data_IF_630016421354
#
_entry.id   IF_630016421354
#
_cell.length_a   1.000
_cell.length_b   1.000
_cell.length_c   1.000
_cell.angle_alpha   90.00
_cell.angle_beta   90.00
_cell.angle_gamma   90.00
#
_symmetry.space_group_name_H-M   'P 1'
#
loop_
_entity.id
_entity.type
_entity.pdbx_description
1 polymer ?
#
# COMPACT_ATOMS: atom_id res chain seq x y z
N UNK A 1 25.47 -5.53 -12.83
CA UNK A 1 26.34 -4.34 -12.57
C UNK A 1 25.65 -3.54 -11.42
N UNK A 2 26.32 -3.75 -10.25
CA UNK A 2 25.82 -3.24 -8.59
C UNK A 2 26.44 -1.73 -8.58
N UNK A 3 26.26 -0.68 -8.59
CA UNK A 3 26.99 0.42 -8.49
C UNK A 3 26.87 1.06 -7.17
N UNK A 4 28.05 1.86 -6.79
CA UNK A 4 28.19 2.06 -5.13
C UNK A 4 28.42 3.61 -4.90
N UNK A 5 27.81 4.52 -4.08
CA UNK A 5 27.96 5.48 -3.81
C UNK A 5 28.40 5.60 -2.74
N UNK A 6 28.48 7.18 -2.28
CA UNK A 6 28.87 7.73 -0.83
C UNK A 6 28.32 9.22 -0.78
N UNK A 7 27.22 9.14 0.55
CA UNK A 7 26.86 10.33 1.12
C UNK A 7 27.73 10.94 1.78
N UNK A 8 28.12 12.48 1.66
CA UNK A 8 28.53 13.25 2.87
C UNK A 8 27.71 14.38 3.43
N UNK A 9 27.20 14.50 3.14
CA UNK A 9 26.21 15.10 4.14
C UNK A 9 25.08 14.34 5.14
N UNK A 10 25.03 14.67 5.83
CA UNK A 10 24.48 13.33 7.16
C UNK A 10 23.02 13.38 6.96
N UNK A 11 22.15 14.59 6.99
CA UNK A 11 20.88 14.87 6.25
C UNK A 11 20.22 13.49 5.39
N UNK A 12 21.36 13.83 4.51
CA UNK A 12 20.92 13.16 3.15
C UNK A 12 21.62 11.75 3.54
N UNK A 13 22.54 11.01 3.99
CA UNK A 13 22.79 9.93 4.81
C UNK A 13 21.54 9.13 5.44
N UNK A 14 21.07 10.05 6.43
CA UNK A 14 19.54 9.35 7.42
C UNK A 14 18.52 9.19 6.35
N UNK A 15 18.11 10.51 5.38
CA UNK A 15 17.20 9.75 4.40
C UNK A 15 17.36 8.60 3.58
N UNK A 16 18.07 8.53 3.04
CA UNK A 16 18.71 7.45 2.18
C UNK A 16 18.52 5.98 2.77
N UNK A 17 18.60 6.00 4.33
CA UNK A 17 18.63 4.48 5.36
C UNK A 17 17.36 3.94 4.82
N UNK A 18 16.30 4.95 4.49
CA UNK A 18 14.92 4.97 4.87
C UNK A 18 14.12 4.65 3.60
N UNK A 19 14.96 4.80 2.47
CA UNK A 19 14.46 4.09 0.77
C UNK A 19 15.04 3.20 0.80
N UNK A 20 14.12 2.30 -0.04
CA UNK A 20 14.33 1.38 -0.59
C UNK A 20 14.14 0.78 -2.12
N UNK A 21 14.35 2.31 -2.92
CA UNK A 21 14.45 2.21 -4.41
C UNK A 21 14.41 3.19 -4.89
N UNK A 22 14.90 3.53 -6.15
CA UNK A 22 14.67 4.81 -6.67
C UNK A 22 14.33 4.55 -8.31
N UNK A 23 13.94 5.39 -8.56
CA UNK A 23 13.36 5.50 -10.09
C UNK A 23 14.21 6.22 -10.86
N UNK A 24 14.94 5.58 -11.85
CA UNK A 24 16.23 6.10 -12.98
C UNK A 24 14.85 5.73 -14.43
N UNK A 25 14.12 7.08 -15.44
CA UNK A 25 13.86 6.73 -16.62
C UNK A 25 13.35 5.63 -16.38
N UNK A 26 12.16 5.52 -15.37
CA UNK A 26 11.39 4.35 -15.14
C UNK A 26 11.68 3.10 -14.55
N UNK A 27 12.68 3.46 -14.75
CA UNK A 27 13.53 1.89 -14.05
C UNK A 27 13.60 1.97 -12.50
N UNK A 28 13.32 0.82 -11.61
CA UNK A 28 13.20 1.00 -10.55
C UNK A 28 14.29 -0.14 -9.57
N UNK A 29 15.50 0.68 -9.20
CA UNK A 29 17.27 0.31 -8.76
C UNK A 29 16.52 -0.14 -7.20
N UNK A 30 16.80 -1.07 -6.93
CA UNK A 30 16.66 -1.48 -5.22
C UNK A 30 18.19 -0.98 -4.45
N UNK A 31 17.80 -0.05 -3.31
CA UNK A 31 19.10 0.40 -2.76
C UNK A 31 18.93 -0.19 -1.35
N UNK A 32 20.41 -0.36 -0.67
CA UNK A 32 20.60 -0.70 0.51
C UNK A 32 21.75 -0.17 0.85
N UNK A 33 21.78 0.53 2.53
CA UNK A 33 22.72 0.52 2.94
C UNK A 33 24.39 -0.48 2.90
N UNK A 34 24.90 -0.14 3.29
CA UNK A 34 26.48 -0.84 2.59
C UNK A 34 26.24 -2.34 3.92
N UNK A 35 26.11 -2.04 5.07
CA UNK A 35 25.81 -2.88 6.39
C UNK A 35 24.46 -4.37 6.48
N UNK A 36 24.07 -3.99 5.09
CA UNK A 36 23.06 -4.61 4.84
C UNK A 36 22.93 -6.18 4.94
N UNK A 37 22.30 -7.20 5.26
CA UNK A 37 22.78 -8.86 5.35
C UNK A 37 21.35 -9.23 4.72
N UNK A 38 21.46 -10.33 4.48
CA UNK A 38 20.20 -11.21 3.26
C UNK A 38 18.84 -10.74 4.16
N UNK A 39 19.43 -10.99 5.43
CA UNK A 39 18.17 -11.01 6.42
C UNK A 39 17.43 -9.91 6.85
N UNK A 40 18.26 -8.90 6.47
CA UNK A 40 17.51 -7.04 6.64
C UNK A 40 16.94 -6.75 4.92
N UNK A 41 17.21 -7.44 4.38
CA UNK A 41 16.27 -7.53 2.60
C UNK A 41 15.33 -8.60 2.82
N UNK A 42 14.75 -9.22 3.84
CA UNK A 42 14.52 -10.14 4.06
C UNK A 42 12.67 -9.60 5.28
N UNK A 43 13.33 -8.94 5.39
CA UNK A 43 12.60 -7.73 6.27
C UNK A 43 11.84 -6.39 5.33
N UNK A 44 12.66 -6.20 4.48
CA UNK A 44 11.91 -5.26 3.03
C UNK A 44 11.06 -6.06 2.72
N UNK A 45 11.04 -7.62 2.43
CA UNK A 45 9.93 -8.57 1.57
C UNK A 45 8.91 -9.08 2.58
N UNK A 46 8.74 -8.95 3.59
CA UNK A 46 7.40 -8.89 4.40
C UNK A 46 6.37 -9.03 4.36
N UNK A 47 6.09 -7.45 3.43
CA UNK A 47 4.99 -6.83 2.95
C UNK A 47 4.86 -6.87 1.81
N UNK A 48 4.29 -7.98 0.63
CA UNK A 48 4.19 -7.81 -0.69
C UNK A 48 3.15 -7.84 -1.39
N UNK A 49 2.67 -7.45 -2.43
CA UNK A 49 1.48 -7.66 -2.73
C UNK A 49 1.85 -7.96 -4.14
N UNK A 50 1.15 -8.89 -5.12
CA UNK A 50 1.36 -8.86 -6.46
C UNK A 50 0.31 -8.56 -7.10
N UNK A 51 -0.16 -7.55 -7.76
CA UNK A 51 -0.56 -6.66 -8.62
C UNK A 51 -0.94 -7.56 -9.89
N UNK A 52 -2.05 -7.69 -10.38
CA UNK A 52 -2.46 -8.34 -11.96
C UNK A 52 -3.08 -8.04 -12.20
N UNK A 53 -2.96 -7.95 -13.90
CA UNK A 53 -3.79 -7.38 -15.01
C UNK A 53 -2.93 -6.15 -15.73
N UNK A 54 -1.25 -6.00 -15.67
CA UNK A 54 -0.64 -4.70 -16.10
C UNK A 54 -0.87 -5.76 -17.83
N UNK A 55 -0.71 -4.83 -18.77
CA UNK A 55 -0.35 -4.95 -20.38
C UNK A 55 1.30 -4.98 -20.30
N UNK A 56 1.68 -5.93 -21.27
CA UNK A 56 2.89 -5.86 -21.08
C UNK A 56 3.98 -5.18 -21.16
N UNK A 57 3.62 -4.04 -22.23
CA UNK A 57 4.19 -2.53 -22.18
C UNK A 57 4.33 -2.14 -20.98
N UNK A 58 3.51 -2.16 -19.85
CA UNK A 58 3.99 -1.70 -18.20
C UNK A 58 4.87 -2.88 -17.59
N UNK A 59 5.46 -1.52 -17.10
CA UNK A 59 6.39 -1.82 -16.03
C UNK A 59 6.77 -1.50 -14.58
N UNK A 60 8.00 -1.59 -13.81
CA UNK A 60 7.67 -1.61 -12.13
C UNK A 60 7.21 0.31 -11.64
N UNK A 61 7.86 0.68 -12.34
CA UNK A 61 7.41 2.50 -12.52
C UNK A 61 5.93 2.49 -12.54
N UNK A 62 5.10 2.31 -13.31
CA UNK A 62 4.00 2.34 -13.37
C UNK A 62 2.83 2.01 -12.40
N UNK A 63 3.30 0.12 -11.59
CA UNK A 63 2.90 0.18 -10.15
C UNK A 63 3.14 0.38 -9.13
N UNK A 64 3.94 1.52 -9.06
CA UNK A 64 4.52 2.53 -8.19
C UNK A 64 3.66 3.76 -8.31
N UNK A 65 3.52 3.74 -9.45
CA UNK A 65 2.47 5.34 -9.73
C UNK A 65 1.10 4.89 -9.56
N UNK A 66 0.81 3.67 -9.42
CA UNK A 66 -0.64 3.36 -9.41
C UNK A 66 -1.18 3.13 -7.58
N UNK A 67 -0.08 2.61 -7.12
CA UNK A 67 0.21 2.16 -5.84
C UNK A 67 0.27 3.51 -5.21
N UNK A 68 1.27 4.36 -5.44
CA UNK A 68 1.53 5.80 -4.57
C UNK A 68 0.60 6.16 -3.86
N UNK A 69 -0.61 6.52 -3.63
CA UNK A 69 -1.30 6.69 -2.04
C UNK A 69 -1.06 5.96 -0.94
N UNK A 70 -0.70 4.26 -1.35
CA UNK A 70 -0.03 3.59 -0.18
C UNK A 70 1.10 3.72 0.43
N UNK A 71 1.79 4.67 -0.28
CA UNK A 71 3.81 4.50 0.25
C UNK A 71 4.36 3.62 -0.48
N UNK A 72 3.93 2.95 -1.39
CA UNK A 72 4.55 1.64 -1.93
C UNK A 72 6.31 2.00 -2.09
N UNK A 73 7.24 0.99 -1.49
CA UNK A 73 8.64 1.07 -1.41
C UNK A 73 9.51 0.69 -2.48
N UNK A 74 9.44 -0.39 -3.26
CA UNK A 74 9.89 -0.79 -4.30
C UNK A 74 8.60 -1.86 -4.98
N UNK A 75 8.61 -1.73 -6.43
CA UNK A 75 8.17 -2.56 -7.21
C UNK A 75 9.55 -3.31 -8.15
N UNK A 76 8.80 -4.34 -8.29
CA UNK A 76 9.75 -5.30 -9.77
C UNK A 76 8.63 -6.18 -10.80
N UNK A 77 8.90 -6.39 -12.06
CA UNK A 77 8.14 -7.00 -12.55
C UNK A 77 8.38 -8.58 -12.80
N UNK A 78 7.22 -9.51 -12.53
CA UNK A 78 7.47 -10.72 -12.14
C UNK A 78 6.98 -11.70 -13.28
N UNK A 79 6.08 -10.80 -14.37
CA UNK A 79 5.33 -11.61 -15.92
C UNK A 79 4.92 -10.38 -16.12
N UNK A 80 4.64 -10.61 -17.56
CA UNK A 80 4.31 -9.46 -18.57
C UNK A 80 2.98 -9.11 -18.21
N UNK A 81 1.94 -9.51 -17.23
CA UNK A 81 0.91 -9.04 -16.73
C UNK A 81 0.94 -8.72 -14.68
N UNK A 82 2.13 -9.32 -14.45
CA UNK A 82 2.38 -9.02 -12.57
C UNK A 82 3.34 -8.37 -12.68
N UNK A 83 3.35 -7.54 -11.61
CA UNK A 83 3.87 -7.01 -10.95
C UNK A 83 4.12 -6.67 -9.68
N UNK A 84 5.42 -7.34 -8.69
CA UNK A 84 5.52 -7.22 -7.00
C UNK A 84 5.71 -5.89 -6.80
N UNK A 85 5.04 -5.71 -5.76
CA UNK A 85 5.19 -4.41 -5.16
C UNK A 85 5.49 -4.77 -3.86
N UNK A 86 5.99 -3.62 -3.03
CA UNK A 86 6.68 -3.97 -1.57
C UNK A 86 6.52 -2.91 -0.63
N UNK A 87 5.75 -2.67 0.33
CA UNK A 87 5.37 -1.95 1.51
C UNK A 87 5.85 -2.14 2.67
N UNK A 88 6.17 -0.80 3.66
CA UNK A 88 6.89 -0.71 4.90
C UNK A 88 5.97 -1.95 5.89
N UNK A 89 5.14 -1.21 5.44
CA UNK A 89 3.80 -2.40 6.88
C UNK A 89 3.02 -2.57 6.42
N UNK A 90 2.05 -3.78 6.95
CA UNK A 90 0.98 -4.39 6.35
C UNK A 90 -0.53 -3.80 6.15
N UNK A 91 -0.60 -2.42 6.68
CA UNK A 91 -1.83 -1.31 6.66
C UNK A 91 -1.74 -0.94 5.13
N UNK A 92 -0.71 -0.77 4.63
CA UNK A 92 -0.49 0.15 3.37
C UNK A 92 -0.81 -0.82 1.97
N UNK A 93 -0.14 -1.67 2.73
CA UNK A 93 -0.30 -3.23 1.37
C UNK A 93 -1.80 -3.62 1.65
N UNK A 94 -2.84 -4.07 2.67
CA UNK A 94 -4.07 -3.87 2.48
C UNK A 94 -4.85 -3.18 1.74
N UNK A 95 -4.68 -1.85 2.08
CA UNK A 95 -4.96 -0.55 1.59
C UNK A 95 -4.62 -0.38 -0.09
N UNK A 96 -3.84 -0.85 -0.46
CA UNK A 96 -3.18 -0.97 -1.59
C UNK A 96 -3.71 -1.94 -2.51
N UNK A 97 -4.23 -3.00 -1.73
CA UNK A 97 -4.82 -4.50 -2.51
C UNK A 97 -6.39 -4.40 -1.83
N UNK A 98 -6.68 -4.07 -1.46
CA UNK A 98 -8.34 -3.50 -1.21
C UNK A 98 -9.39 -3.58 -2.49
N UNK A 99 -9.32 -2.33 -3.42
CA UNK A 99 -9.71 -2.64 -4.26
C UNK A 99 -8.84 -2.48 -5.72
N UNK A 100 -9.88 -2.61 -6.95
CA UNK A 100 -9.28 -2.26 -7.92
C UNK A 100 -8.86 -1.27 -8.65
N UNK A 101 -7.99 -1.12 -9.05
CA UNK A 101 -7.53 -0.06 -10.12
C UNK A 101 -8.23 0.24 -11.71
N UNK A 102 -9.03 1.04 -12.20
CA UNK A 102 -10.14 0.97 -13.20
C UNK A 102 -9.11 1.89 -14.02
N UNK A 103 -8.84 1.24 -15.17
CA UNK A 103 -7.85 2.49 -16.31
C UNK A 103 -8.96 2.33 -17.44
N UNK A 104 -8.69 2.88 -18.81
CA UNK A 104 -9.90 3.06 -19.82
C UNK A 104 -9.14 1.38 -20.74
N UNK A 105 -8.01 0.90 -20.91
CA UNK A 105 -7.91 -0.17 -21.73
C UNK A 105 -7.25 -1.93 -20.71
N UNK A 106 -7.64 -1.30 -19.61
CA UNK A 106 -6.99 -2.26 -18.40
C UNK A 106 -7.59 -2.18 -17.06
N UNK A 107 -7.16 -3.32 -16.08
CA UNK A 107 -7.78 -3.10 -14.91
C UNK A 107 -6.71 -4.14 -13.73
N UNK A 108 -6.26 -3.25 -12.89
CA UNK A 108 -5.23 -4.15 -11.75
C UNK A 108 -6.04 -4.41 -10.48
N UNK A 109 -5.52 -5.43 -10.34
CA UNK A 109 -5.93 -6.27 -8.26
C UNK A 109 -4.22 -6.77 -7.82
N UNK A 110 -4.74 -6.03 -6.68
CA UNK A 110 -3.72 -6.74 -6.02
C UNK A 110 -3.98 -7.84 -5.08
N UNK A 111 -3.09 -8.73 -4.82
CA UNK A 111 -3.53 -9.30 -3.32
C UNK A 111 -2.47 -9.46 -2.58
N UNK A 112 -2.11 -9.56 -1.36
CA UNK A 112 -1.39 -9.81 -0.61
C UNK A 112 -0.57 -10.88 -0.80
N UNK A 113 0.56 -11.49 -0.59
CA UNK A 113 1.54 -12.51 -0.89
C UNK A 113 1.79 -13.32 0.68
N UNK A 114 1.14 -14.36 0.98
CA UNK A 114 1.19 -15.19 2.23
C UNK A 114 -0.49 -15.22 3.19
N UNK A 115 -1.14 -14.41 2.49
CA UNK A 115 -2.77 -14.36 3.27
C UNK A 115 -3.94 -15.15 1.57
N UNK A 116 -4.62 -15.67 2.34
CA UNK A 116 -5.93 -16.57 1.66
C UNK A 116 -6.82 -15.56 0.71
N UNK A 117 -6.26 -14.35 0.19
CA UNK A 117 -7.37 -13.21 -0.38
C UNK A 117 -8.56 -14.01 -0.91
N UNK A 118 -8.47 -15.55 -2.10
CA UNK A 118 -9.51 -15.96 -2.75
C UNK A 118 -10.69 -16.46 -1.92
N UNK A 119 -10.17 -16.63 -0.49
CA UNK A 119 -11.40 -17.24 0.52
C UNK A 119 -12.11 -16.07 1.45
N UNK A 120 -10.79 -14.57 1.51
CA UNK A 120 -11.71 -13.51 1.80
C UNK A 120 -12.52 -12.83 0.70
N UNK A 121 -12.10 -12.89 -0.56
CA UNK A 121 -13.10 -12.26 -1.37
C UNK A 121 -14.70 -12.47 -1.71
N UNK A 122 -14.48 -14.46 -1.64
CA UNK A 122 -14.92 -15.33 -1.78
C UNK A 122 -16.31 -15.07 -0.19
N UNK A 123 -15.50 -14.91 0.90
CA UNK A 123 -16.62 -14.34 2.03
C UNK A 123 -17.02 -13.46 2.23
N UNK A 124 -16.55 -12.39 1.65
CA UNK A 124 -16.72 -10.94 0.87
C UNK A 124 -18.25 -10.81 0.38
N UNK A 125 -17.81 -11.52 -0.98
CA UNK A 125 -19.40 -11.59 -1.88
C UNK A 125 -20.47 -12.43 -1.22
N UNK A 126 -20.40 -13.58 -0.74
CA UNK A 126 -21.03 -14.15 -0.14
C UNK A 126 -21.85 -13.52 1.39
N UNK A 127 -21.62 -12.29 1.55
CA UNK A 127 -21.94 -11.85 2.72
C UNK A 127 -22.63 -10.14 1.82
N UNK A 128 -22.21 -9.61 1.28
CA UNK A 128 -22.54 -8.82 -0.22
C UNK A 128 -24.24 -9.30 -0.72
N UNK A 129 -24.18 -10.72 -1.09
CA UNK A 129 -25.18 -11.72 -1.92
C UNK A 129 -26.55 -11.39 -0.91
N UNK A 130 -26.23 -11.92 0.55
CA UNK A 130 -26.74 -11.84 1.64
C UNK A 130 -27.64 -10.70 2.13
N UNK A 131 -26.83 -9.49 2.30
CA UNK A 131 -27.23 -8.30 2.44
C UNK A 131 -28.11 -7.62 1.35
N UNK A 132 -27.29 -7.78 0.09
CA UNK A 132 -28.91 -7.56 -0.46
C UNK A 132 -30.12 -8.31 -1.08
N UNK A 133 -30.13 -9.71 -0.86
CA UNK A 133 -31.41 -10.28 -0.97
C UNK A 133 -32.24 -10.31 0.68
N UNK A 134 -31.39 -9.31 1.55
CA UNK A 134 -32.35 -9.18 2.71
C UNK A 134 -33.21 -7.58 2.27
N UNK A 135 -32.63 -6.89 1.73
CA UNK A 135 -32.97 -5.41 1.14
C UNK A 135 -33.94 -5.99 0.32
N UNK A 136 -33.95 -7.03 -0.76
CA UNK A 136 -34.68 -6.91 -2.08
C UNK A 136 -36.36 -8.23 -0.83
N UNK A 137 -36.06 -8.49 0.33
CA UNK A 137 -37.39 -9.15 1.52
C UNK A 137 -37.85 -7.48 1.57
N UNK A 138 -37.27 -6.80 2.11
CA UNK A 138 -37.79 -5.78 3.19
C UNK A 138 -38.37 -4.67 2.06
N UNK A 139 -38.07 -4.10 0.46
CA UNK A 139 -38.65 -3.53 -0.35
C UNK A 139 -40.05 -4.09 -0.56
N UNK A 140 -40.24 -5.57 -0.59
CA UNK A 140 -41.47 -6.10 -1.08
C UNK A 140 -42.29 -5.61 0.04
N UNK A 141 -42.47 -5.52 1.50
CA UNK A 141 -43.66 -5.30 2.47
C UNK A 141 -43.73 -3.83 2.62
N UNK A 142 -42.97 -2.64 1.85
CA UNK A 142 -43.46 -1.49 1.69
C UNK A 142 -44.59 -0.77 0.78
N UNK A 143 -45.48 -1.65 0.55
CA UNK A 143 -46.13 -0.99 0.05
C UNK A 143 -48.30 -0.92 0.99
N UNK A 144 -48.26 0.12 1.30
CA UNK A 144 -49.51 0.84 2.03
C UNK A 144 -49.76 0.52 3.27
N UNK A 145 -49.59 1.42 4.17
CA UNK A 145 -50.83 1.88 4.68
C UNK A 145 -50.51 3.49 5.04
N UNK A 146 -51.39 4.55 4.81
CA UNK A 146 -51.04 5.90 5.16
C UNK A 146 -51.60 6.11 6.77
N UNK A 147 -51.15 7.16 7.53
CA UNK A 147 -51.88 8.02 8.17
C UNK A 147 -51.21 8.08 9.52
N UNK A 148 -50.72 9.93 9.53
CA UNK A 148 -50.32 10.26 10.58
C UNK A 148 -48.93 9.88 11.69
N UNK A 149 -48.16 11.02 11.75
CA UNK A 149 -48.71 12.43 12.28
C UNK A 149 -46.92 13.15 12.24
N UNK A 150 -47.18 14.36 11.90
CA UNK A 150 -45.67 15.22 11.96
C UNK A 150 -45.71 15.25 13.30
N UNK A 151 -43.96 15.32 13.77
CA UNK A 151 -43.35 16.24 14.47
C UNK A 151 -41.93 15.96 14.34
N UNK A 152 -41.25 16.84 13.99
CA UNK A 152 -39.58 16.27 13.85
C UNK A 152 -38.95 17.69 14.63
N UNK A 153 -38.21 16.88 15.83
CA UNK A 153 -37.41 17.38 16.28
C UNK A 153 -35.93 17.51 16.50
N UNK A 154 -35.15 17.20 15.78
CA UNK A 154 -33.27 17.34 15.96
C UNK A 154 -33.29 17.98 17.15
N UNK A 155 -32.39 17.51 17.70
CA UNK A 155 -31.13 18.13 18.72
C UNK A 155 -29.97 17.08 18.57
N UNK A 156 -28.63 17.83 17.78
CA UNK A 156 -27.51 17.88 17.84
C UNK A 156 -26.89 18.23 18.95
N UNK A 157 -25.99 17.47 20.08
CA UNK A 157 -25.17 17.56 20.92
C UNK A 157 -23.42 17.08 20.35
N UNK A 158 -22.70 17.97 19.93
CA UNK A 158 -21.07 17.35 19.71
C UNK A 158 -20.29 17.85 21.45
N UNK A 159 -19.80 17.88 21.18
CA UNK A 159 -18.27 17.79 22.35
C UNK A 159 -17.56 16.44 22.82
N UNK A 160 -16.34 15.91 22.88
CA UNK A 160 -15.27 17.14 22.23
C UNK A 160 -13.58 16.45 22.30
N UNK A 161 -13.02 16.56 21.58
CA UNK A 161 -11.19 16.74 21.86
C UNK A 161 -10.95 15.64 23.02
N UNK A 162 -9.46 15.44 22.86
CA UNK A 162 -8.11 15.24 23.81
C UNK A 162 -7.29 15.13 23.09
N UNK A 163 -6.39 16.36 22.81
CA UNK A 163 -4.80 16.77 22.42
C UNK A 163 -3.99 15.86 23.57
N UNK A 164 -3.17 15.21 22.95
CA UNK A 164 -1.76 15.20 23.98
C UNK A 164 -0.40 15.13 23.10
N UNK A 165 0.37 15.91 23.41
CA UNK A 165 1.61 16.11 22.80
C UNK A 165 2.58 16.24 23.86
N UNK A 166 3.69 14.72 23.56
CA UNK A 166 4.83 14.89 23.73
C UNK A 166 6.30 14.82 23.06
N UNK A 167 6.78 16.21 22.55
CA UNK A 167 8.52 15.86 21.99
C UNK A 167 9.10 15.40 22.82
N UNK A 168 10.27 14.82 22.16
CA UNK A 168 11.45 15.34 23.01
C UNK A 168 13.27 14.64 22.23
N UNK A 169 14.38 16.43 22.61
CA UNK A 169 15.47 15.76 21.32
C UNK A 169 16.74 15.44 21.69
N UNK A 170 17.05 14.95 20.62
CA UNK A 170 18.26 14.89 20.45
C UNK A 170 19.58 14.32 21.59
N UNK A 171 20.50 13.96 21.00
CA UNK A 171 22.04 13.55 21.17
C UNK A 171 22.72 13.17 19.55
N UNK A 172 23.76 13.65 19.35
CA UNK A 172 24.48 13.17 18.25
C UNK A 172 26.05 13.02 18.51
N UNK A 173 26.25 11.95 17.64
CA UNK A 173 28.26 11.93 17.60
C UNK A 173 28.40 10.51 17.54
N UNK A 174 29.57 9.87 17.15
CA UNK A 174 30.22 10.48 15.96
C UNK A 174 30.56 9.31 14.26
N UNK A 175 30.90 9.93 13.61
CA UNK A 175 31.35 9.52 12.51
C UNK A 175 30.85 8.07 12.38
N UNK A 176 29.86 7.21 11.18
CA UNK A 176 30.11 6.08 10.24
C UNK A 176 29.85 6.53 8.79
N UNK A 177 30.56 6.36 8.56
CA UNK A 177 30.53 6.23 6.46
C UNK A 177 29.41 5.29 6.27
N UNK A 178 28.71 5.41 5.95
CA UNK A 178 27.63 4.68 5.25
C UNK A 178 27.82 4.81 3.95
N UNK A 179 27.98 3.58 3.24
CA UNK A 179 28.12 3.35 1.41
C UNK A 179 26.75 2.95 1.35
N UNK A 180 26.27 3.38 0.32
CA UNK A 180 24.95 2.70 -0.02
C UNK A 180 25.35 2.21 -1.44
N UNK A 181 24.47 0.94 -1.51
CA UNK A 181 24.53 0.04 -2.60
C UNK A 181 23.07 -0.10 -3.20
N UNK A 182 23.25 -0.35 -4.99
CA UNK A 182 22.23 -0.20 -5.97
C UNK A 182 22.71 -1.67 -6.51
N UNK A 183 21.62 -2.58 -5.68
CA UNK A 183 21.75 -4.21 -5.93
C UNK A 183 20.66 -4.65 -7.27
N UNK A 184 21.19 -4.87 -7.92
CA UNK A 184 20.24 -5.42 -8.91
C UNK A 184 20.44 -6.98 -9.10
N UNK A 185 19.37 -7.67 -9.22
CA UNK A 185 18.81 -8.96 -9.27
C UNK A 185 17.97 -8.58 -10.68
N UNK A 186 18.61 -9.76 -11.73
CA UNK A 186 17.37 -9.91 -12.75
C UNK A 186 16.48 -11.19 -12.27
#
# INVERSE_FOLDING_TARGET
>A
MTVYFTVKDEYTRQLLKNIWSIDIENFIYRLGPAHFKTSDFDDRKKHRGEFIGFINKHIAAKAMKITFPFNPKSAFKQSPDKIIVKFQNEADLFNACEKRYHFNDFSVKGYSIGYNWPQRDKAISKLKKQQNANIHHQSCNQSITDVANVHNTNTTRCYSDNDNTTNLDNKQGPLNTNIFYIVNFV
#
